data_IF_224716351122
#
_entry.id   IF_224716351122
#
_cell.length_a   1.000
_cell.length_b   1.000
_cell.length_c   1.000
_cell.angle_alpha   90.00
_cell.angle_beta   90.00
_cell.angle_gamma   90.00
#
_symmetry.space_group_name_H-M   'P 1'
#
loop_
_entity.id
_entity.type
_entity.pdbx_description
1 polymer ?
#
# COMPACT_ATOMS: atom_id res chain seq x y z
N UNK A 1 18.85 74.66 43.04
CA UNK A 1 20.24 74.23 42.79
C UNK A 1 20.42 73.26 41.86
N UNK A 2 20.58 73.37 40.47
CA UNK A 2 20.01 72.28 39.44
C UNK A 2 21.29 71.28 39.25
N UNK A 3 20.56 70.06 38.77
CA UNK A 3 21.59 69.73 38.21
C UNK A 3 20.98 68.50 37.25
N UNK A 4 20.43 68.20 36.26
CA UNK A 4 20.14 67.43 35.13
C UNK A 4 21.22 67.29 34.60
N UNK A 5 21.48 65.92 34.68
CA UNK A 5 22.31 64.77 33.88
C UNK A 5 22.15 63.71 33.17
N UNK A 6 20.64 63.68 32.68
CA UNK A 6 20.46 62.64 31.76
C UNK A 6 20.79 62.66 30.41
N UNK A 7 22.30 62.06 30.44
CA UNK A 7 22.82 61.98 29.05
C UNK A 7 21.78 61.19 27.70
N UNK A 8 21.50 61.85 26.96
CA UNK A 8 20.74 61.33 25.82
C UNK A 8 21.67 60.55 25.03
N UNK A 9 21.11 58.92 24.88
CA UNK A 9 21.83 58.18 24.07
C UNK A 9 22.11 58.64 22.98
N UNK A 10 23.10 58.84 22.49
CA UNK A 10 23.92 59.06 21.32
C UNK A 10 22.89 58.42 19.70
N UNK A 11 22.84 59.08 18.57
CA UNK A 11 22.02 58.50 17.92
C UNK A 11 22.35 57.10 16.98
N UNK A 12 23.81 56.79 17.28
CA UNK A 12 24.34 55.50 16.91
C UNK A 12 23.90 54.62 17.85
N UNK A 13 23.99 55.12 19.29
CA UNK A 13 23.68 54.01 19.86
C UNK A 13 22.28 53.29 19.76
N UNK A 14 21.48 54.42 19.13
CA UNK A 14 19.70 54.09 19.25
C UNK A 14 19.57 53.20 17.79
N UNK A 15 20.78 53.43 16.92
CA UNK A 15 20.77 52.85 15.69
C UNK A 15 21.23 51.04 15.72
N UNK A 16 22.04 51.13 16.79
CA UNK A 16 22.99 49.80 17.17
C UNK A 16 22.05 49.42 17.84
N UNK A 17 21.36 49.61 18.74
CA UNK A 17 20.04 48.74 19.43
C UNK A 17 19.09 48.29 18.67
N UNK A 18 18.80 49.37 17.54
CA UNK A 18 17.69 49.04 16.42
C UNK A 18 17.96 47.68 15.78
N UNK A 19 19.30 47.64 15.02
CA UNK A 19 19.97 46.77 14.64
C UNK A 19 20.28 45.42 15.24
N UNK A 20 20.71 45.21 16.16
CA UNK A 20 20.56 44.50 17.24
C UNK A 20 19.20 43.70 17.61
N UNK A 21 18.39 44.62 17.86
CA UNK A 21 16.65 44.18 18.26
C UNK A 21 15.92 43.41 16.67
N UNK A 22 16.29 43.96 15.60
CA UNK A 22 16.06 43.24 14.23
C UNK A 22 16.83 42.11 14.09
N UNK A 23 18.34 42.03 14.12
CA UNK A 23 18.91 40.52 14.18
C UNK A 23 18.97 39.86 14.86
N UNK A 24 18.15 40.13 16.74
CA UNK A 24 18.12 39.30 17.14
C UNK A 24 16.69 38.65 17.10
N UNK A 25 16.01 39.87 16.71
CA UNK A 25 13.89 39.08 15.69
C UNK A 25 13.84 37.82 14.77
N UNK A 26 15.41 38.55 13.66
CA UNK A 26 15.22 37.33 12.52
C UNK A 26 15.94 36.34 13.27
N UNK A 27 16.99 36.15 14.30
CA UNK A 27 17.24 34.91 14.52
C UNK A 27 16.70 34.01 15.38
N UNK A 28 15.99 34.52 15.96
CA UNK A 28 14.45 34.05 16.93
C UNK A 28 13.57 33.22 15.71
N UNK A 29 13.55 34.07 14.56
CA UNK A 29 12.51 33.52 13.81
C UNK A 29 12.94 32.00 12.86
N UNK A 30 14.35 32.47 12.45
CA UNK A 30 15.12 31.20 11.99
C UNK A 30 15.23 30.16 13.07
N UNK A 31 15.74 30.04 14.60
CA UNK A 31 15.95 29.26 15.64
C UNK A 31 14.47 28.64 15.62
N UNK A 32 13.44 29.20 15.57
CA UNK A 32 12.22 28.67 15.93
C UNK A 32 12.12 27.70 14.63
N UNK A 33 11.99 28.04 13.62
CA UNK A 33 12.13 27.54 12.28
C UNK A 33 12.64 25.75 12.51
N UNK A 34 14.15 26.24 12.71
CA UNK A 34 14.96 25.13 12.78
C UNK A 34 14.46 24.15 14.05
N UNK A 35 13.82 24.69 15.00
CA UNK A 35 12.67 23.73 16.36
C UNK A 35 12.02 23.30 15.91
N UNK A 36 10.94 23.27 14.98
CA UNK A 36 10.10 22.51 14.52
C UNK A 36 10.42 21.71 13.29
N UNK A 37 11.42 21.86 12.84
CA UNK A 37 12.02 21.14 11.68
C UNK A 37 12.36 20.03 12.69
N UNK A 38 13.72 20.22 13.62
CA UNK A 38 13.79 19.44 14.83
C UNK A 38 13.07 18.55 15.41
N UNK A 39 12.10 19.00 15.90
CA UNK A 39 10.40 18.43 16.52
C UNK A 39 10.35 17.68 15.82
N UNK A 40 9.76 17.75 14.49
CA UNK A 40 8.96 17.06 13.08
C UNK A 40 10.29 15.22 13.07
N UNK A 41 11.45 15.86 13.23
CA UNK A 41 12.11 14.66 13.12
C UNK A 41 12.52 13.85 14.52
N UNK A 42 12.44 14.12 16.09
CA UNK A 42 12.72 13.91 16.82
C UNK A 42 10.69 12.73 16.99
N UNK A 43 10.10 13.27 16.63
CA UNK A 43 8.45 12.50 16.09
C UNK A 43 8.81 11.44 15.29
N UNK A 44 9.58 12.01 13.96
CA UNK A 44 9.41 10.71 13.45
C UNK A 44 10.75 9.28 13.88
N UNK A 45 11.52 9.78 14.67
CA UNK A 45 12.35 9.31 15.45
C UNK A 45 11.59 8.34 16.21
N UNK A 46 10.70 9.03 16.80
CA UNK A 46 9.74 7.81 18.21
C UNK A 46 8.64 7.39 17.49
N UNK A 47 8.01 7.57 16.40
CA UNK A 47 7.20 6.90 15.80
C UNK A 47 7.78 6.51 13.92
N UNK A 48 8.76 5.83 14.04
CA UNK A 48 8.94 5.20 12.91
C UNK A 48 7.98 5.01 11.72
N UNK A 49 8.08 5.41 10.18
CA UNK A 49 7.01 5.26 9.59
C UNK A 49 7.99 3.77 8.92
N UNK A 50 6.80 2.41 9.03
CA UNK A 50 6.85 1.27 9.02
C UNK A 50 6.18 0.88 7.42
N UNK A 51 6.90 0.36 6.31
CA UNK A 51 6.65 0.09 4.89
C UNK A 51 5.65 -1.06 5.06
N UNK A 52 4.60 -1.55 5.43
CA UNK A 52 3.56 -2.74 5.59
C UNK A 52 3.01 -2.90 4.59
N UNK A 53 3.11 -4.22 4.23
CA UNK A 53 2.25 -4.22 2.87
C UNK A 53 0.61 -5.03 3.51
N UNK A 54 -0.80 -5.05 2.48
CA UNK A 54 -2.01 -4.69 3.32
C UNK A 54 -2.10 -6.55 4.07
N UNK A 55 -1.50 -7.48 3.87
CA UNK A 55 -1.78 -8.30 4.34
C UNK A 55 -0.94 -7.99 5.91
N UNK A 56 -0.05 -7.50 5.74
CA UNK A 56 0.85 -7.63 7.65
C UNK A 56 0.13 -6.48 8.34
N UNK A 57 -0.44 -5.38 7.76
CA UNK A 57 -1.69 -4.25 8.21
C UNK A 57 -2.67 -5.50 8.98
N UNK A 58 -3.47 -6.17 8.18
CA UNK A 58 -4.28 -6.95 8.32
C UNK A 58 -3.96 -7.87 9.81
N UNK A 59 -2.81 -8.83 9.34
CA UNK A 59 -2.36 -9.53 10.38
C UNK A 59 -1.78 -8.83 11.89
N UNK A 60 -1.67 -7.46 12.09
CA UNK A 60 -1.42 -6.85 13.55
C UNK A 60 -2.74 -6.62 13.42
N UNK A 61 -3.84 -6.15 12.81
CA UNK A 61 -5.20 -6.29 13.09
C UNK A 61 -5.95 -7.24 13.77
N UNK A 62 -5.75 -8.52 13.31
CA UNK A 62 -6.02 -9.69 14.10
C UNK A 62 -4.95 -10.11 14.83
N UNK A 63 -3.92 -9.89 15.28
CA UNK A 63 -3.38 -10.54 16.65
C UNK A 63 -3.66 -9.35 17.33
N UNK A 64 -4.29 -8.25 17.53
CA UNK A 64 -5.33 -7.18 18.66
C UNK A 64 -7.14 -8.06 18.57
N UNK A 65 -7.08 -8.87 17.38
CA UNK A 65 -8.20 -9.43 17.71
C UNK A 65 -8.95 -10.13 18.80
N UNK A 66 -9.83 -9.82 19.61
CA UNK A 66 -10.23 -10.64 21.08
C UNK A 66 -11.61 -10.69 20.18
N UNK A 67 -12.15 -11.98 20.01
CA UNK A 67 -13.48 -12.56 19.92
C UNK A 67 -14.37 -12.43 21.15
N UNK A 68 -14.88 -11.58 21.12
CA UNK A 68 -16.19 -11.51 21.87
C UNK A 68 -17.04 -12.34 22.12
N UNK A 69 -17.41 -13.65 21.05
CA UNK A 69 -17.84 -14.97 21.51
C UNK A 69 -16.95 -16.09 20.69
N UNK A 70 -17.59 -17.38 20.98
CA UNK A 70 -17.02 -18.75 20.47
C UNK A 70 -16.91 -18.58 18.97
N UNK A 71 -18.43 -18.06 18.18
CA UNK A 71 -18.88 -18.34 17.13
C UNK A 71 -18.43 -17.24 16.36
N UNK A 72 -17.38 -16.38 16.85
CA UNK A 72 -16.44 -15.54 16.03
C UNK A 72 -15.08 -15.34 16.48
N UNK A 73 -14.52 -16.69 17.18
CA UNK A 73 -13.46 -17.31 17.13
C UNK A 73 -12.74 -17.36 16.09
N UNK A 74 -10.82 -17.45 16.12
CA UNK A 74 -10.37 -17.79 14.98
C UNK A 74 -10.06 -19.01 15.13
N UNK A 75 -11.15 -19.97 14.45
CA UNK A 75 -10.82 -21.72 14.75
C UNK A 75 -10.82 -22.24 13.29
N UNK A 76 -10.99 -23.51 13.50
CA UNK A 76 -10.52 -24.40 12.14
C UNK A 76 -12.00 -23.86 11.07
N UNK A 77 -12.79 -24.43 12.04
CA UNK A 77 -14.41 -23.56 11.00
C UNK A 77 -14.45 -22.64 10.69
N UNK A 78 -13.94 -21.45 11.13
CA UNK A 78 -14.28 -20.30 10.39
C UNK A 78 -12.95 -20.37 9.23
N UNK A 79 -11.89 -20.88 9.41
CA UNK A 79 -10.89 -21.32 8.16
C UNK A 79 -11.86 -22.30 7.08
N UNK A 80 -12.24 -23.00 7.40
CA UNK A 80 -13.56 -23.82 6.31
C UNK A 80 -14.46 -22.86 5.75
N UNK A 81 -15.14 -21.67 6.56
CA UNK A 81 -16.29 -21.05 5.97
C UNK A 81 -15.45 -20.22 4.94
N UNK A 82 -14.00 -19.28 5.12
CA UNK A 82 -13.28 -18.36 4.46
C UNK A 82 -13.25 -19.15 3.32
N UNK A 83 -12.46 -20.45 3.10
CA UNK A 83 -12.28 -21.57 1.98
C UNK A 83 -13.33 -21.07 1.21
N UNK A 84 -14.31 -22.02 2.06
CA UNK A 84 -16.02 -21.72 0.95
C UNK A 84 -16.14 -20.49 -0.13
N UNK A 85 -15.82 -19.46 1.07
CA UNK A 85 -16.01 -17.78 -0.01
C UNK A 85 -14.84 -17.54 -0.87
N UNK A 86 -13.85 -17.85 -0.40
CA UNK A 86 -12.88 -17.91 -1.54
C UNK A 86 -12.96 -18.70 -2.80
N UNK A 87 -13.07 -19.63 -2.44
CA UNK A 87 -13.26 -20.80 -3.80
C UNK A 87 -15.04 -20.66 -4.53
N UNK A 88 -15.41 -19.96 -4.16
CA UNK A 88 -16.71 -19.14 -4.78
C UNK A 88 -16.18 -18.27 -5.55
N UNK A 89 -15.24 -17.21 -5.28
CA UNK A 89 -14.89 -16.10 -5.80
C UNK A 89 -13.88 -16.38 -6.79
N UNK A 90 -12.91 -17.19 -6.30
CA UNK A 90 -12.11 -17.98 -7.50
C UNK A 90 -12.56 -18.54 -8.95
N UNK A 91 -14.06 -19.12 -8.23
CA UNK A 91 -14.41 -19.88 -9.47
C UNK A 91 -15.35 -18.27 -10.81
N UNK A 92 -16.04 -17.47 -9.75
CA UNK A 92 -16.19 -16.27 -10.52
C UNK A 92 -15.24 -15.81 -11.17
N UNK A 93 -13.99 -15.58 -10.69
CA UNK A 93 -12.89 -14.91 -11.35
C UNK A 93 -12.41 -15.69 -12.62
N UNK A 94 -12.35 -16.80 -12.43
CA UNK A 94 -11.98 -17.48 -13.61
C UNK A 94 -12.46 -17.54 -14.99
N UNK A 95 -14.33 -17.82 -14.81
CA UNK A 95 -15.48 -17.33 -15.47
C UNK A 95 -15.40 -15.68 -16.34
N UNK A 96 -14.74 -15.03 -15.51
CA UNK A 96 -15.25 -13.97 -16.23
C UNK A 96 -13.27 -13.49 -16.85
N UNK A 97 -12.20 -14.06 -16.28
CA UNK A 97 -11.19 -14.31 -17.12
C UNK A 97 -11.15 -15.02 -18.64
N UNK A 98 -12.41 -15.59 -18.59
CA UNK A 98 -12.35 -16.63 -19.98
C UNK A 98 -13.34 -16.31 -20.63
N UNK A 99 -14.11 -15.33 -20.11
CA UNK A 99 -14.90 -14.32 -21.01
C UNK A 99 -14.18 -13.14 -21.39
N UNK A 100 -13.33 -12.58 -20.73
CA UNK A 100 -12.58 -11.25 -20.94
C UNK A 100 -11.34 -11.86 -21.96
N UNK A 101 -10.92 -13.09 -21.88
CA UNK A 101 -9.73 -13.48 -22.89
C UNK A 101 -10.85 -13.25 -24.30
N UNK A 102 -11.60 -14.29 -24.03
CA UNK A 102 -12.46 -14.48 -25.33
C UNK A 102 -13.04 -12.90 -26.36
N UNK A 103 -13.31 -12.19 -25.32
CA UNK A 103 -13.47 -10.79 -26.18
C UNK A 103 -12.12 -10.08 -26.75
N UNK A 104 -11.53 -10.69 -25.63
CA UNK A 104 -9.88 -10.33 -26.08
C UNK A 104 -9.47 -10.70 -27.63
N UNK A 105 -9.78 -11.73 -27.69
CA UNK A 105 -9.39 -12.82 -28.68
C UNK A 105 -10.38 -12.28 -30.32
N UNK A 106 -11.67 -11.94 -29.90
CA UNK A 106 -12.43 -11.38 -30.78
C UNK A 106 -11.58 -9.78 -31.54
N UNK A 107 -11.64 -8.89 -30.33
CA UNK A 107 -10.90 -7.76 -30.86
C UNK A 107 -9.35 -7.47 -31.78
N UNK A 108 -8.15 -9.05 -31.47
CA UNK A 108 -7.48 -9.28 -31.52
C UNK A 108 -7.71 -9.56 -33.65
N UNK A 109 -8.48 -10.60 -33.26
CA UNK A 109 -8.94 -11.55 -34.83
C UNK A 109 -9.53 -9.88 -35.80
N UNK A 110 -10.90 -9.09 -35.29
CA UNK A 110 -10.84 -7.78 -36.05
C UNK A 110 -9.77 -7.06 -36.62
N UNK A 111 -9.12 -6.50 -35.86
CA UNK A 111 -8.00 -5.83 -35.41
C UNK A 111 -7.26 -6.04 -37.03
N UNK A 112 -6.79 -7.10 -36.75
CA UNK A 112 -5.95 -8.03 -38.60
C UNK A 112 -6.77 -8.35 -39.57
N UNK A 113 -8.12 -7.94 -39.73
CA UNK A 113 -9.09 -8.49 -40.28
C UNK A 113 -8.84 -9.68 -40.82
N UNK A 114 -8.97 -10.82 -39.78
CA UNK A 114 -8.89 -12.33 -40.28
C UNK A 114 -10.19 -12.13 -40.13
N UNK A 115 -10.42 -12.92 -42.00
CA UNK A 115 -12.41 -13.12 -42.03
C UNK A 115 -12.39 -14.02 -41.60
N UNK A 116 -12.96 -14.15 -39.97
CA UNK A 116 -13.15 -15.01 -39.43
C UNK A 116 -14.65 -14.70 -39.23
N UNK A 117 -15.82 -15.33 -39.84
CA UNK A 117 -17.22 -15.20 -39.61
C UNK A 117 -16.90 -16.48 -38.23
N UNK A 118 -16.55 -15.55 -36.91
CA UNK A 118 -16.28 -15.66 -35.64
C UNK A 118 -17.92 -15.85 -35.11
N UNK A 119 -18.24 -17.19 -35.25
CA UNK A 119 -19.58 -17.61 -35.01
C UNK A 119 -19.23 -17.54 -33.39
N UNK A 120 -19.02 -16.46 -32.48
CA UNK A 120 -19.26 -16.97 -30.94
C UNK A 120 -20.39 -17.88 -30.37
N UNK A 121 -19.97 -18.47 -29.30
CA UNK A 121 -20.18 -19.82 -29.34
C UNK A 121 -22.23 -19.23 -28.48
N UNK A 122 -22.32 -17.88 -28.64
CA UNK A 122 -23.56 -16.85 -28.50
C UNK A 122 -24.36 -16.71 -29.95
N UNK A 123 -24.04 -16.90 -31.36
CA UNK A 123 -24.48 -17.06 -32.17
C UNK A 123 -24.58 -15.68 -33.05
N UNK A 124 -23.99 -15.01 -32.15
CA UNK A 124 -24.04 -13.24 -32.63
C UNK A 124 -23.10 -13.00 -33.77
N UNK A 125 -23.28 -13.23 -34.92
CA UNK A 125 -22.75 -12.56 -36.13
C UNK A 125 -22.58 -10.84 -35.61
N UNK A 126 -21.32 -10.62 -35.36
CA UNK A 126 -20.98 -9.35 -35.04
C UNK A 126 -21.02 -8.25 -36.29
N UNK A 127 -22.22 -8.04 -37.05
CA UNK A 127 -22.60 -7.22 -38.16
C UNK A 127 -23.18 -6.04 -37.74
N UNK A 128 -22.63 -5.38 -36.44
CA UNK A 128 -22.90 -4.24 -35.10
C UNK A 128 -22.52 -3.13 -36.10
N UNK A 129 -22.20 -2.16 -36.23
CA UNK A 129 -21.15 -0.92 -36.25
C UNK A 129 -21.03 -0.14 -34.96
N UNK A 130 -19.90 -0.69 -34.50
CA UNK A 130 -20.09 0.14 -33.24
C UNK A 130 -19.12 -1.06 -31.99
N UNK A 131 -19.26 -2.65 -32.46
CA UNK A 131 -18.46 -3.74 -31.80
C UNK A 131 -17.35 -3.41 -31.10
N UNK A 132 -16.04 -2.90 -31.99
CA UNK A 132 -15.11 -2.60 -31.62
C UNK A 132 -14.86 -1.57 -30.05
N UNK A 133 -15.98 -0.53 -29.78
CA UNK A 133 -16.06 0.16 -28.93
C UNK A 133 -16.54 -0.53 -27.69
N UNK A 134 -17.74 -1.10 -27.46
CA UNK A 134 -18.59 -1.31 -27.11
C UNK A 134 -17.37 -3.02 -26.09
N UNK A 135 -16.52 -3.72 -27.17
CA UNK A 135 -16.06 -4.63 -26.57
C UNK A 135 -14.97 -4.18 -25.77
N UNK A 136 -13.95 -3.22 -26.65
CA UNK A 136 -13.16 -2.29 -25.72
C UNK A 136 -13.31 -1.91 -24.38
N UNK A 137 -14.36 -1.48 -24.01
CA UNK A 137 -15.31 -0.37 -23.02
C UNK A 137 -15.61 -1.65 -21.93
N UNK A 138 -16.27 -3.02 -22.38
CA UNK A 138 -16.83 -3.85 -21.62
C UNK A 138 -15.34 -4.89 -20.88
N UNK A 139 -14.30 -4.96 -21.79
CA UNK A 139 -12.88 -5.68 -21.29
C UNK A 139 -12.31 -4.98 -19.89
N UNK A 140 -12.60 -3.22 -20.42
CA UNK A 140 -11.85 -2.68 -19.33
C UNK A 140 -12.61 -2.59 -18.10
N UNK A 141 -13.78 -2.59 -18.00
CA UNK A 141 -14.85 -2.69 -17.06
C UNK A 141 -14.50 -4.21 -16.24
N UNK A 142 -14.21 -5.45 -17.05
CA UNK A 142 -13.72 -6.80 -16.71
C UNK A 142 -12.83 -6.65 -16.16
N UNK A 143 -11.48 -6.09 -16.49
CA UNK A 143 -10.69 -6.11 -16.05
C UNK A 143 -9.92 -5.67 -14.34
N UNK A 144 -11.51 -4.34 -14.28
CA UNK A 144 -11.69 -3.66 -12.79
C UNK A 144 -12.06 -4.71 -12.15
N UNK A 145 -13.15 -5.52 -12.71
CA UNK A 145 -13.81 -5.98 -11.73
C UNK A 145 -13.09 -7.54 -11.17
N UNK A 146 -12.15 -8.26 -12.00
CA UNK A 146 -10.85 -9.08 -11.87
C UNK A 146 -10.05 -8.32 -10.81
N UNK A 147 -9.51 -7.29 -11.16
CA UNK A 147 -8.46 -6.25 -10.17
C UNK A 147 -9.27 -6.98 -8.48
N UNK A 148 -10.77 -6.64 -8.68
CA UNK A 148 -11.28 -6.25 -7.12
C UNK A 148 -11.77 -7.57 -6.44
N UNK A 149 -11.52 -8.47 -7.65
CA UNK A 149 -12.07 -10.18 -7.04
C UNK A 149 -10.76 -10.66 -6.64
N UNK A 150 -9.37 -10.40 -7.11
CA UNK A 150 -8.26 -11.03 -7.03
C UNK A 150 -8.15 -10.64 -5.47
N UNK A 151 -7.91 -8.84 -5.27
CA UNK A 151 -7.82 -8.44 -3.73
C UNK A 151 -8.84 -9.14 -2.67
N UNK A 152 -9.67 -9.37 -3.06
CA UNK A 152 -10.67 -9.98 -2.06
C UNK A 152 -10.01 -11.22 -1.89
N UNK A 153 -9.38 -12.17 -2.76
CA UNK A 153 -9.02 -13.60 -2.74
C UNK A 153 -8.02 -13.24 -2.00
N UNK A 154 -7.21 -12.70 -2.07
CA UNK A 154 -5.64 -12.12 -1.32
C UNK A 154 -6.08 -11.35 0.11
N UNK A 155 -7.19 -10.94 0.21
CA UNK A 155 -7.25 -10.50 2.07
C UNK A 155 -8.04 -11.67 2.57
N UNK A 156 -8.85 -12.27 1.82
CA UNK A 156 -8.60 -13.99 2.17
C UNK A 156 -7.99 -14.87 2.76
N UNK A 157 -6.80 -14.75 1.94
CA UNK A 157 -5.39 -15.92 2.35
C UNK A 157 -5.15 -15.28 2.75
N UNK A 158 -4.43 -13.83 3.27
CA UNK A 158 -3.66 -13.64 4.32
C UNK A 158 -4.78 -13.84 5.61
N UNK A 159 -5.87 -13.60 5.81
CA UNK A 159 -6.40 -14.11 6.67
C UNK A 159 -6.25 -15.46 7.34
N UNK A 160 -6.43 -16.48 6.31
CA UNK A 160 -6.54 -18.23 6.42
C UNK A 160 -5.09 -18.34 6.48
N UNK A 161 -4.59 -17.89 5.84
CA UNK A 161 -2.61 -18.17 6.73
C UNK A 161 -2.12 -17.46 8.13
N UNK A 162 -2.96 -16.46 8.54
CA UNK A 162 -2.59 -15.70 10.04
C UNK A 162 -3.45 -16.73 11.01
N UNK A 163 -4.78 -17.21 10.41
CA UNK A 163 -5.26 -18.51 11.36
C UNK A 163 -4.32 -19.80 11.36
N UNK A 164 -4.05 -20.08 10.20
CA UNK A 164 -2.70 -21.70 10.31
C UNK A 164 -1.84 -21.52 10.69
N UNK A 165 -1.18 -20.12 11.00
CA UNK A 165 0.16 -19.41 11.65
C UNK A 165 -0.03 -19.66 13.20
N UNK A 166 -0.70 -19.70 13.71
CA UNK A 166 -1.16 -20.28 15.23
C UNK A 166 -1.69 -21.85 15.20
N UNK A 167 -1.54 -22.68 14.20
CA UNK A 167 -1.58 -23.89 14.73
C UNK A 167 0.17 -24.81 15.03
N UNK A 168 -0.01 -25.38 15.60
CA UNK A 168 0.90 -26.17 15.74
C UNK A 168 1.77 -26.89 14.79
N UNK A 169 3.06 -26.39 14.27
CA UNK A 169 3.80 -26.72 13.34
C UNK A 169 4.06 -27.64 12.79
N UNK A 170 3.73 -28.86 13.35
CA UNK A 170 3.44 -30.51 12.36
C UNK A 170 2.30 -30.37 11.52
N UNK A 171 1.52 -29.52 12.17
CA UNK A 171 0.25 -29.67 10.73
C UNK A 171 0.28 -28.84 10.32
N UNK A 172 0.43 -27.52 10.73
CA UNK A 172 0.69 -26.21 9.84
C UNK A 172 1.47 -26.41 8.05
N UNK A 173 2.16 -27.12 7.64
CA UNK A 173 2.19 -27.36 6.23
C UNK A 173 1.27 -27.99 5.52
N UNK A 174 0.57 -28.88 6.47
CA UNK A 174 -0.18 -29.80 5.74
C UNK A 174 -1.36 -29.15 5.41
N UNK A 175 -1.79 -28.09 6.32
CA UNK A 175 -3.12 -26.93 6.34
C UNK A 175 -2.95 -26.26 4.78
N UNK A 176 -1.08 -25.29 5.10
CA UNK A 176 -0.99 -24.32 3.93
C UNK A 176 -0.82 -25.51 2.58
N UNK A 177 -0.74 -26.76 2.53
CA UNK A 177 -0.56 -27.62 1.46
C UNK A 177 -2.09 -27.77 0.60
N UNK A 178 -2.82 -27.93 1.77
CA UNK A 178 -4.42 -28.31 1.58
C UNK A 178 -5.20 -27.14 0.77
N UNK A 179 -5.06 -26.22 1.96
CA UNK A 179 -5.22 -24.58 1.26
C UNK A 179 -4.49 -23.55 0.43
N UNK A 180 -3.45 -23.85 0.37
CA UNK A 180 -2.55 -23.16 -0.59
C UNK A 180 -2.12 -23.42 -1.99
N UNK A 181 -2.31 -24.58 -2.39
CA UNK A 181 -1.59 -25.72 -3.44
C UNK A 181 -1.21 -25.16 -4.28
N UNK A 182 -1.70 -23.69 -4.96
CA UNK A 182 -1.63 -23.04 -6.28
C UNK A 182 -0.35 -22.44 -5.98
N UNK A 183 0.20 -22.04 -4.96
CA UNK A 183 1.33 -21.12 -4.14
C UNK A 183 2.20 -21.99 -3.76
N UNK A 184 1.81 -23.50 -3.38
CA UNK A 184 3.11 -23.89 -2.92
C UNK A 184 3.41 -25.26 -3.58
N UNK A 185 3.28 -25.02 -5.49
CA UNK A 185 3.63 -25.93 -5.75
C UNK A 185 5.68 -25.58 -5.42
N UNK A 186 5.86 -24.60 -4.79
CA UNK A 186 7.47 -24.53 -5.05
C UNK A 186 7.73 -25.07 -3.35
N UNK A 187 7.07 -25.76 -2.52
CA UNK A 187 7.21 -26.31 -1.23
C UNK A 187 7.64 -27.44 -0.80
N UNK A 188 6.40 -28.14 -1.85
CA UNK A 188 7.21 -29.91 -1.76
C UNK A 188 8.26 -30.08 -3.16
N UNK A 189 9.38 -29.00 -3.40
CA UNK A 189 10.47 -29.02 -3.69
C UNK A 189 11.48 -29.73 -2.45
N UNK A 190 12.05 -30.73 -2.41
CA UNK A 190 12.74 -30.92 -1.27
C UNK A 190 13.80 -30.60 -0.11
N UNK A 191 13.74 -29.18 -0.49
CA UNK A 191 14.73 -28.07 -0.14
C UNK A 191 13.97 -27.78 1.47
N UNK A 192 12.65 -27.81 1.40
CA UNK A 192 11.77 -26.70 2.66
C UNK A 192 11.32 -28.24 3.61
N UNK A 193 11.74 -29.30 3.16
CA UNK A 193 11.55 -30.60 3.71
C UNK A 193 12.29 -30.63 5.15
N UNK A 194 12.03 -30.38 6.26
CA UNK A 194 13.18 -30.88 7.70
C UNK A 194 13.77 -31.94 7.33
N UNK A 195 15.23 -31.90 7.48
CA UNK A 195 15.91 -33.23 7.61
C UNK A 195 16.27 -33.92 5.97
N UNK A 196 15.92 -32.85 5.18
CA UNK A 196 16.43 -33.77 3.72
C UNK A 196 17.47 -32.29 3.49
N UNK A 197 18.44 -32.70 3.10
CA UNK A 197 19.68 -31.78 2.55
C UNK A 197 19.68 -32.23 1.01
N UNK A 198 19.86 -31.17 0.39
CA UNK A 198 19.71 -30.65 -0.94
C UNK A 198 21.01 -30.88 -1.42
N UNK A 199 21.36 -31.55 -2.82
CA UNK A 199 22.59 -30.69 -3.48
C UNK A 199 22.18 -30.15 -4.63
N UNK A 200 23.55 -28.96 -4.53
CA UNK A 200 22.86 -27.68 -5.43
C UNK A 200 22.55 -27.72 -6.92
N UNK A 201 22.64 -28.87 -7.83
CA UNK A 201 22.02 -29.42 -8.56
C UNK A 201 20.50 -29.04 -8.51
N UNK A 202 20.11 -29.38 -7.85
CA UNK A 202 19.00 -29.65 -7.28
C UNK A 202 17.74 -28.02 -7.37
N UNK A 203 19.03 -27.30 -6.97
CA UNK A 203 18.15 -25.84 -6.08
C UNK A 203 18.68 -25.09 -7.63
N UNK A 204 19.72 -25.53 -8.22
CA UNK A 204 19.56 -24.78 -9.47
C UNK A 204 18.32 -25.23 -10.62
N UNK A 205 18.35 -26.32 -10.64
CA UNK A 205 17.28 -26.70 -11.36
C UNK A 205 15.67 -26.32 -11.48
N UNK A 206 15.59 -25.90 -10.14
CA UNK A 206 14.27 -25.30 -9.84
C UNK A 206 14.17 -23.74 -10.45
N UNK A 207 15.26 -23.13 -10.49
CA UNK A 207 15.33 -21.50 -11.13
C UNK A 207 15.13 -21.69 -12.77
N UNK A 208 15.58 -22.62 -13.13
CA UNK A 208 15.03 -22.79 -14.81
C UNK A 208 13.35 -22.54 -14.71
N UNK A 209 12.53 -23.71 -14.64
CA UNK A 209 10.94 -23.25 -14.70
C UNK A 209 10.82 -22.10 -13.84
N UNK A 210 11.13 -21.49 -13.56
CA UNK A 210 11.09 -19.81 -12.38
C UNK A 210 11.43 -19.08 -13.30
N UNK A 211 12.39 -19.32 -14.26
CA UNK A 211 12.97 -18.06 -14.71
C UNK A 211 12.11 -17.79 -16.30
N UNK A 212 11.70 -19.43 -16.75
CA UNK A 212 10.61 -19.37 -18.04
C UNK A 212 9.44 -18.93 -17.28
N UNK A 213 8.87 -19.46 -16.22
CA UNK A 213 7.78 -18.49 -16.00
C UNK A 213 7.34 -16.86 -15.80
N UNK A 214 8.76 -16.77 -15.52
CA UNK A 214 8.44 -14.84 -15.59
C UNK A 214 9.11 -15.07 -16.78
N UNK A 215 9.51 -15.01 -17.49
CA UNK A 215 9.70 -15.42 -19.15
C UNK A 215 8.31 -14.93 -19.87
N UNK A 216 7.84 -15.88 -19.67
CA UNK A 216 6.43 -16.45 -19.90
C UNK A 216 5.25 -15.15 -19.59
N UNK A 217 5.48 -14.79 -18.85
CA UNK A 217 4.68 -13.66 -18.02
C UNK A 217 4.91 -12.36 -18.54
N UNK A 218 6.66 -11.77 -18.62
CA UNK A 218 6.50 -10.74 -19.25
C UNK A 218 6.22 -10.61 -20.71
N UNK A 219 6.71 -11.71 -21.34
CA UNK A 219 6.38 -11.83 -22.56
C UNK A 219 4.47 -11.62 -22.64
N UNK A 220 3.76 -12.33 -22.40
CA UNK A 220 2.40 -11.99 -22.26
C UNK A 220 1.85 -10.67 -21.77
N UNK A 221 2.60 -10.41 -20.69
CA UNK A 221 2.49 -9.08 -20.33
C UNK A 221 2.73 -7.91 -21.78
N UNK A 222 3.97 -7.79 -22.79
CA UNK A 222 3.77 -7.17 -23.52
C UNK A 222 3.20 -7.50 -24.61
N UNK A 223 2.60 -8.55 -24.81
CA UNK A 223 1.88 -8.95 -26.35
C UNK A 223 0.48 -8.59 -25.76
N UNK A 224 0.21 -8.91 -24.57
CA UNK A 224 -1.37 -8.33 -24.52
C UNK A 224 -1.46 -7.03 -23.94
N UNK A 225 -0.71 -6.49 -23.56
CA UNK A 225 -0.75 -5.13 -23.11
C UNK A 225 -0.31 -4.09 -24.69
N UNK A 226 0.52 -4.42 -25.76
CA UNK A 226 1.23 -4.30 -26.94
C UNK A 226 -0.07 -4.07 -27.62
N UNK A 227 -0.95 -5.34 -27.88
CA UNK A 227 -2.07 -5.16 -28.49
C UNK A 227 -3.07 -4.48 -28.13
N UNK A 228 -3.68 -4.64 -27.03
CA UNK A 228 -4.74 -3.47 -26.20
C UNK A 228 -4.25 -1.70 -26.67
N UNK A 229 -2.98 -1.90 -26.62
CA UNK A 229 -2.43 -0.48 -26.88
C UNK A 229 -3.12 0.50 -28.34
N UNK A 230 -2.15 -1.17 -29.25
CA UNK A 230 -2.83 -1.10 -31.11
C UNK A 230 -4.19 -0.65 -31.11
N UNK A 231 -5.10 -1.86 -30.38
CA UNK A 231 -6.17 -1.68 -31.04
C UNK A 231 -7.42 -0.45 -30.53
N UNK A 232 -6.68 -0.04 -28.96
CA UNK A 232 -7.47 1.63 -28.41
C UNK A 232 -6.82 2.58 -29.46
N UNK A 233 -5.56 2.32 -30.31
CA UNK A 233 -5.29 3.17 -30.90
C UNK A 233 -5.83 3.48 -32.80
N UNK A 234 -6.34 2.55 -32.64
CA UNK A 234 -6.23 2.22 -33.89
C UNK A 234 -8.18 2.89 -34.11
N UNK A 235 -9.19 2.25 -32.95
CA UNK A 235 -10.30 2.89 -32.79
C UNK A 235 -10.36 4.44 -32.28
N UNK A 236 -9.03 5.28 -32.09
CA UNK A 236 -8.88 6.54 -31.65
C UNK A 236 -9.02 6.87 -33.05
N UNK A 237 -8.34 6.31 -33.98
CA UNK A 237 -8.53 7.32 -35.01
C UNK A 237 -9.20 6.81 -36.57
N UNK A 238 -9.32 5.65 -36.16
CA UNK A 238 -10.42 4.70 -37.65
C UNK A 238 -11.92 3.85 -36.63
N UNK A 239 -11.74 5.23 -35.65
CA UNK A 239 -13.59 4.48 -34.81
C UNK A 239 -14.51 4.41 -35.82
N UNK A 240 -15.73 3.92 -35.94
CA UNK A 240 -17.13 3.94 -36.49
C UNK A 240 -17.99 4.69 -35.93
N UNK A 241 -17.68 5.09 -34.83
CA UNK A 241 -18.91 5.69 -34.29
C UNK A 241 -18.18 7.25 -33.72
N UNK A 242 -17.38 7.76 -34.60
CA UNK A 242 -17.04 9.24 -34.72
C UNK A 242 -16.73 9.26 -33.39
N UNK A 243 -16.84 10.03 -32.73
CA UNK A 243 -17.31 11.04 -31.11
C UNK A 243 -16.82 9.91 -30.12
N UNK A 244 -18.13 8.88 -30.33
CA UNK A 244 -18.16 7.86 -29.46
C UNK A 244 -17.02 6.92 -29.23
N UNK A 245 -15.92 6.50 -30.67
CA UNK A 245 -15.29 6.22 -30.25
C UNK A 245 -13.84 6.48 -29.41
N UNK A 246 -13.84 7.66 -29.65
CA UNK A 246 -12.76 8.66 -28.36
C UNK A 246 -13.47 8.59 -27.44
N UNK A 247 -14.70 8.40 -26.74
CA UNK A 247 -15.43 8.18 -25.58
C UNK A 247 -14.70 7.23 -25.08
N UNK A 248 -15.44 6.27 -25.73
CA UNK A 248 -15.16 4.90 -25.43
C UNK A 248 -13.70 4.41 -24.88
N UNK A 249 -12.41 4.84 -26.02
CA UNK A 249 -11.38 4.85 -25.80
C UNK A 249 -10.24 5.98 -24.40
N UNK A 250 -11.35 6.93 -24.51
CA UNK A 250 -10.70 7.73 -23.24
C UNK A 250 -11.26 6.89 -21.51
N UNK A 251 -12.89 6.11 -21.73
CA UNK A 251 -13.26 5.41 -20.75
C UNK A 251 -12.00 4.19 -20.38
N UNK A 252 -11.79 3.61 -21.45
CA UNK A 252 -10.75 2.20 -21.18
C UNK A 252 -9.46 3.07 -20.50
N UNK A 253 -8.90 3.71 -21.43
CA UNK A 253 -7.45 4.25 -20.56
C UNK A 253 -7.89 4.87 -19.10
N UNK A 254 -8.72 5.34 -18.84
CA UNK A 254 -9.45 5.63 -17.16
C UNK A 254 -9.71 4.74 -16.52
N UNK A 255 -9.85 3.57 -17.05
CA UNK A 255 -10.36 2.06 -16.27
C UNK A 255 -9.07 1.23 -15.88
N UNK A 256 -7.90 1.70 -17.15
CA UNK A 256 -6.81 0.82 -17.07
C UNK A 256 -5.79 2.02 -15.43
N UNK A 257 -5.97 3.53 -15.75
CA UNK A 257 -4.77 3.66 -15.07
C UNK A 257 -5.78 3.66 -13.35
N UNK A 258 -6.68 3.86 -13.06
CA UNK A 258 -7.47 3.48 -11.82
C UNK A 258 -7.07 2.22 -11.24
N UNK A 259 -7.22 0.86 -12.45
CA UNK A 259 -7.11 -0.39 -12.45
C UNK A 259 -5.57 -0.40 -11.64
N UNK A 260 -4.84 0.63 -12.30
CA UNK A 260 -3.15 0.03 -11.96
C UNK A 260 -3.18 0.72 -10.61
N UNK A 261 -3.63 1.91 -10.59
CA UNK A 261 -3.74 2.81 -8.95
C UNK A 261 -4.23 1.80 -7.91
N UNK A 262 -5.49 0.68 -8.26
CA UNK A 262 -5.81 0.30 -7.69
C UNK A 262 -5.06 -0.99 -6.87
N UNK A 263 -5.07 -1.71 -7.79
CA UNK A 263 -3.43 -2.86 -7.68
C UNK A 263 -2.14 -2.03 -6.81
N UNK A 264 -1.97 -1.20 -7.67
CA UNK A 264 -0.56 -0.60 -6.37
C UNK A 264 -1.46 0.06 -5.02
N UNK A 265 -2.24 0.69 -4.77
CA UNK A 265 -2.43 0.73 -3.45
C UNK A 265 -2.85 -0.33 -2.60
N UNK A 266 -3.22 -1.38 -3.44
CA UNK A 266 -3.65 -2.15 -2.40
C UNK A 266 -2.76 -3.58 -2.56
N UNK A 267 -2.03 -3.23 -3.37
CA UNK A 267 -0.81 -4.75 -3.55
C UNK A 267 0.79 -3.88 -2.78
N UNK A 268 0.96 -2.26 -3.07
CA UNK A 268 2.21 -2.08 -2.34
C UNK A 268 2.46 -1.98 -0.95
N UNK A 269 3.49 -2.09 -0.42
CA UNK A 269 3.87 -1.77 0.77
C UNK A 269 2.96 0.03 1.21
N UNK A 270 2.31 0.26 2.07
CA UNK A 270 1.98 1.84 2.79
C UNK A 270 2.42 2.32 3.79
N UNK A 271 2.87 3.31 3.99
CA UNK A 271 3.52 3.79 4.90
C UNK A 271 2.62 4.01 6.54
N UNK A 272 2.89 3.11 6.78
CA UNK A 272 2.23 3.02 8.55
C UNK A 272 3.12 3.53 9.72
N UNK A 273 2.41 4.58 10.25
CA UNK A 273 3.01 5.33 11.31
C UNK A 273 2.82 4.00 12.58
N UNK A 274 3.97 3.33 13.04
CA UNK A 274 4.06 2.96 13.92
C UNK A 274 3.56 3.92 15.52
N UNK A 275 2.28 3.58 16.02
CA UNK A 275 2.42 3.96 17.33
C UNK A 275 1.90 3.50 17.97
N UNK A 276 2.81 2.12 18.53
CA UNK A 276 2.44 1.49 20.10
C UNK A 276 2.83 1.64 21.04
N UNK A 277 3.79 2.93 21.13
CA UNK A 277 4.71 3.65 22.24
C UNK A 277 4.12 4.52 22.61
N UNK A 278 2.44 5.15 21.96
CA UNK A 278 1.51 5.54 23.29
C UNK A 278 0.89 4.58 23.47
N UNK A 279 0.40 3.44 22.97
CA UNK A 279 0.14 2.67 23.59
C UNK A 279 0.63 2.13 25.00
N UNK A 280 1.83 1.97 24.86
CA UNK A 280 2.98 1.59 26.10
C UNK A 280 2.45 2.68 26.93
N UNK A 281 2.32 4.00 26.57
CA UNK A 281 2.06 5.05 27.64
C UNK A 281 0.35 5.09 28.05
N UNK A 282 -0.12 4.77 27.50
CA UNK A 282 -1.37 4.38 27.86
C UNK A 282 -1.75 3.20 28.79
N UNK A 283 -0.99 1.84 28.31
CA UNK A 283 -1.16 0.95 29.24
C UNK A 283 0.19 1.07 30.66
N UNK A 284 0.67 1.70 30.51
CA UNK A 284 1.80 2.48 31.84
C UNK A 284 1.16 3.52 32.48
N UNK A 285 0.19 3.98 32.23
CA UNK A 285 -0.66 5.02 32.85
C UNK A 285 -2.15 3.97 34.02
N UNK A 286 -2.76 2.96 32.88
CA UNK A 286 -3.29 1.98 33.68
C UNK A 286 -2.74 1.35 34.61
N UNK A 287 -1.60 0.32 34.38
CA UNK A 287 -0.50 -0.45 35.26
C UNK A 287 0.43 0.17 35.96
N UNK A 288 0.81 0.93 36.04
CA UNK A 288 2.53 1.61 36.63
C UNK A 288 2.26 2.75 36.67
N UNK A 289 1.31 3.67 37.12
CA UNK A 289 1.56 5.15 36.88
C UNK A 289 2.69 5.90 37.51
N UNK A 290 3.71 5.25 38.56
CA UNK A 290 4.60 5.83 39.13
C UNK A 290 6.12 5.83 38.04
N UNK A 291 5.79 4.92 36.97
CA UNK A 291 6.83 4.94 36.17
C UNK A 291 6.59 5.40 34.89
N UNK A 292 5.73 6.43 34.68
CA UNK A 292 5.07 6.96 33.50
C UNK A 292 6.01 8.18 33.65
N UNK A 293 6.10 8.45 34.37
CA UNK A 293 6.89 10.37 34.63
C UNK A 293 8.65 10.08 33.86
N UNK A 294 8.77 8.83 34.16
CA UNK A 294 10.33 8.20 33.50
C UNK A 294 9.80 8.25 32.28
N UNK A 295 9.21 7.20 31.74
CA UNK A 295 8.84 6.89 30.61
C UNK A 295 9.00 7.94 29.66
N UNK A 296 8.03 8.89 30.01
CA UNK A 296 7.72 10.32 29.37
C UNK A 296 9.33 11.22 29.03
N UNK A 297 9.86 10.86 30.25
CA UNK A 297 11.60 12.19 30.51
C UNK A 297 12.68 11.08 29.28
N UNK A 298 12.64 10.01 29.44
CA UNK A 298 13.26 9.34 28.19
C UNK A 298 12.91 8.89 27.07
N UNK A 299 11.70 8.97 26.97
CA UNK A 299 11.15 9.58 24.90
C UNK A 299 11.50 11.04 24.68
N UNK A 300 10.86 11.88 25.41
CA UNK A 300 11.14 13.14 25.19
C UNK A 300 12.49 13.94 25.72
N UNK A 301 13.51 13.38 25.91
CA UNK A 301 14.54 13.71 26.67
C UNK A 301 15.46 14.36 25.89
N UNK A 302 15.51 13.90 24.20
CA UNK A 302 16.05 14.40 23.04
C UNK A 302 15.84 15.79 23.03
N UNK A 303 14.09 16.06 22.90
CA UNK A 303 13.12 17.12 22.70
C UNK A 303 13.13 18.20 23.70
N UNK A 304 13.21 18.25 24.96
CA UNK A 304 13.39 18.61 26.10
C UNK A 304 15.03 19.22 26.40
N UNK A 305 16.04 18.74 26.14
CA UNK A 305 17.16 19.45 25.72
C UNK A 305 17.37 20.14 24.80
N UNK A 306 17.05 20.26 23.59
CA UNK A 306 17.13 21.25 22.89
C UNK A 306 15.90 22.56 23.16
N UNK A 307 14.81 22.34 23.58
CA UNK A 307 14.23 23.56 23.97
C UNK A 307 14.59 23.74 25.48
N UNK A 308 15.10 23.25 26.18
CA UNK A 308 15.48 23.73 27.25
C UNK A 308 16.82 25.01 26.85
N UNK A 309 18.04 24.43 26.03
CA UNK A 309 18.76 24.90 24.96
C UNK A 309 17.98 26.08 24.45
N UNK A 310 17.18 26.32 24.18
CA UNK A 310 16.42 27.06 23.04
C UNK A 310 16.23 28.17 23.56
N UNK A 311 15.55 28.50 25.03
CA UNK A 311 14.85 28.78 26.04
C UNK A 311 16.03 29.65 26.69
N UNK A 312 17.40 28.82 27.30
CA UNK A 312 18.54 29.58 27.73
C UNK A 312 19.02 30.83 26.74
N UNK A 313 19.35 30.46 25.27
CA UNK A 313 19.52 31.34 24.29
C UNK A 313 18.24 32.51 24.08
N UNK A 314 17.37 32.44 24.78
CA UNK A 314 16.38 33.59 24.79
C UNK A 314 15.01 33.69 23.46
N UNK A 315 15.50 32.34 22.61
CA UNK A 315 14.58 32.02 21.54
C UNK A 315 13.42 31.80 21.51
N UNK A 316 13.23 30.95 22.81
CA UNK A 316 11.72 30.61 23.41
C UNK A 316 11.36 31.07 24.60
N UNK A 317 10.47 31.11 25.13
CA UNK A 317 9.99 31.28 26.44
C UNK A 317 9.59 30.25 27.22
N UNK A 318 9.84 30.12 28.51
CA UNK A 318 9.32 28.78 29.20
C UNK A 318 7.96 28.01 29.56
N UNK A 319 7.25 29.02 29.34
CA UNK A 319 6.04 28.95 29.51
C UNK A 319 5.21 28.66 28.02
N UNK A 320 6.41 28.31 26.98
CA UNK A 320 5.92 27.67 26.12
C UNK A 320 5.46 26.49 25.43
N UNK A 321 4.61 26.12 24.67
CA UNK A 321 4.18 24.58 24.86
C UNK A 321 5.31 24.03 23.65
N UNK A 322 6.02 22.64 24.32
CA UNK A 322 6.41 22.16 24.18
C UNK A 322 6.06 21.43 22.58
N UNK A 323 4.94 20.64 22.84
CA UNK A 323 4.20 19.92 22.10
C UNK A 323 3.53 20.68 21.13
N UNK A 324 3.44 22.14 21.63
CA UNK A 324 2.54 23.08 20.54
C UNK A 324 1.00 22.76 20.31
N UNK A 325 0.39 23.30 20.26
CA UNK A 325 -0.84 23.14 20.05
C UNK A 325 -1.65 22.10 19.35
N UNK A 326 -1.64 20.77 20.22
CA UNK A 326 -2.29 19.71 18.77
C UNK A 326 -3.33 19.84 18.00
#
# INVERSE_FOLDING_TARGET
MLDRGQKNPSLIDKLQKILARNSFAFRRRVARLGFRYRRDRYFRKRHPVLWLTPSQLLEMDLEHYEAETDAHSLSLTTLERLRTYRDAIEEKMKRARQISLLMFAALVSNYFAIDSDLSFAFGIQAKFAGFREVFLVALSFIGVFIAILENNVYTLNSYMKFIIGRLPEEVRQMHIAAHFFSENMSRYTPVNLPRISQTPINSNLSLIPFLFGLFLLLTALLIYGGMYFLIARDIWQNGNLESWSKVSVAVAVTNAVLGIIYVVTTRAPLPYRDFRKLDDIEFMKAVAPSQLEKLLNEMNSDIIADFNRMVEKGYMKADEDLYGKL
#
